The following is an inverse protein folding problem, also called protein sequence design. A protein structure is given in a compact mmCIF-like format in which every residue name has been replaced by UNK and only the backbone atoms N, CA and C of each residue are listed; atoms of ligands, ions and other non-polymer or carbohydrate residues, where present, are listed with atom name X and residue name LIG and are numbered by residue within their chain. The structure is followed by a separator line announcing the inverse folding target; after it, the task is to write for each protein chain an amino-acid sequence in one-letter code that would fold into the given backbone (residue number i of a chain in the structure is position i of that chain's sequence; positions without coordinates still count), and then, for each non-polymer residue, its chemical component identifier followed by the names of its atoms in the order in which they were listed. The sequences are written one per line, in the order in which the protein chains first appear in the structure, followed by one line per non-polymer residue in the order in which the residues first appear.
data_IF_253143162962
#
_entry.id   IF_253143162962
#
_cell.length_a   1.000
_cell.length_b   1.000
_cell.length_c   1.000
_cell.angle_alpha   90.00
_cell.angle_beta   90.00
_cell.angle_gamma   90.00
#
_symmetry.space_group_name_H-M   'P 1'
#
loop_
_entity.id
_entity.type
_entity.pdbx_description
1 polymer ?
#
# COMPACT_ATOMS: atom_id res chain seq x y z
N UNK A 1 -3.28 0.93 28.00
CA UNK A 1 -3.40 -0.61 28.19
C UNK A 1 -2.45 -0.99 29.46
N UNK A 2 -0.79 -0.60 29.65
CA UNK A 2 -0.03 -0.37 30.63
C UNK A 2 -0.52 -0.85 32.02
N UNK A 3 -1.67 0.24 32.41
CA UNK A 3 -2.51 0.59 33.63
C UNK A 3 -3.04 -0.70 34.08
N UNK A 4 -3.95 -1.03 32.85
CA UNK A 4 -4.74 -2.20 32.86
C UNK A 4 -4.30 -3.16 33.49
N UNK A 5 -3.19 -3.19 33.23
CA UNK A 5 -2.14 -4.53 33.37
C UNK A 5 -1.67 -4.32 34.74
N UNK A 6 -1.13 -3.40 35.48
CA UNK A 6 -1.00 -3.09 36.63
C UNK A 6 -2.13 -3.28 37.65
N UNK A 7 -3.58 -3.14 36.92
CA UNK A 7 -4.37 -3.07 38.04
C UNK A 7 -4.73 -4.59 37.98
N UNK A 8 -4.71 -5.27 37.10
CA UNK A 8 -5.16 -7.00 36.65
C UNK A 8 -4.00 -7.86 37.24
N UNK A 9 -2.67 -7.43 37.60
CA UNK A 9 -1.66 -7.76 38.24
C UNK A 9 -2.20 -7.91 39.57
N UNK A 10 -1.98 -6.43 40.14
CA UNK A 10 -2.45 -6.61 41.47
C UNK A 10 -4.07 -7.00 41.85
N UNK A 11 -5.04 -7.32 41.38
CA UNK A 11 -6.17 -8.04 41.87
C UNK A 11 -5.77 -9.42 41.51
N UNK A 12 -4.80 -10.03 40.76
CA UNK A 12 -4.52 -11.29 41.06
C UNK A 12 -3.31 -11.52 41.84
N UNK A 13 -2.63 -10.79 42.46
CA UNK A 13 -1.66 -11.01 43.80
C UNK A 13 -3.13 -11.12 45.23
N UNK A 14 -4.40 -10.05 45.01
CA UNK A 14 -4.91 -10.52 45.89
C UNK A 14 -5.84 -11.70 45.64
N UNK A 15 -6.04 -12.34 45.02
CA UNK A 15 -6.92 -13.09 44.63
C UNK A 15 -5.57 -15.10 45.02
N UNK A 16 -4.14 -14.81 44.92
CA UNK A 16 -3.58 -15.79 45.35
C UNK A 16 -2.96 -15.43 46.95
N UNK A 17 -3.16 -14.30 47.69
CA UNK A 17 -3.17 -14.42 48.76
C UNK A 17 -4.15 -14.22 49.65
N UNK A 18 -5.61 -14.94 49.17
CA UNK A 18 -6.91 -15.31 49.48
C UNK A 18 -7.09 -14.04 50.19
N UNK A 19 -6.69 -13.13 49.91
CA UNK A 19 -7.52 -11.54 50.51
C UNK A 19 -8.39 -10.61 49.64
N UNK A 20 -9.55 -10.46 49.82
CA UNK A 20 -10.20 -9.63 49.25
C UNK A 20 -10.56 -9.80 47.64
N UNK A 21 -10.53 -11.07 46.91
CA UNK A 21 -10.65 -10.75 45.24
C UNK A 21 -11.93 -10.62 45.44
N UNK A 22 -12.30 -9.36 44.24
CA UNK A 22 -13.69 -9.33 43.84
C UNK A 22 -13.82 -9.37 42.39
N UNK A 23 -14.72 -10.40 41.94
CA UNK A 23 -15.12 -10.90 40.60
C UNK A 23 -15.56 -9.63 39.91
N UNK A 24 -16.65 -8.62 40.56
CA UNK A 24 -17.01 -7.40 39.68
C UNK A 24 -15.97 -6.56 39.57
N UNK A 25 -14.79 -6.07 40.04
CA UNK A 25 -13.87 -5.44 40.25
C UNK A 25 -13.24 -6.30 38.49
N UNK A 26 -13.03 -7.79 38.55
CA UNK A 26 -12.09 -8.33 37.35
C UNK A 26 -13.01 -8.07 36.19
N UNK A 27 -14.20 -8.24 36.16
CA UNK A 27 -15.35 -7.81 35.08
C UNK A 27 -15.06 -6.61 34.40
N UNK A 28 -14.41 -5.66 35.23
CA UNK A 28 -14.80 -3.85 35.10
C UNK A 28 -13.26 -3.90 34.22
N UNK A 29 -11.83 -4.55 34.76
CA UNK A 29 -10.66 -4.53 34.32
C UNK A 29 -10.92 -5.34 32.56
N UNK A 30 -11.69 -6.43 32.94
CA UNK A 30 -11.66 -6.82 31.29
C UNK A 30 -12.59 -6.37 30.06
N UNK A 31 -13.22 -5.58 30.87
CA UNK A 31 -14.17 -4.97 29.81
C UNK A 31 -13.10 -3.53 29.16
N UNK A 32 -12.42 -2.72 29.82
CA UNK A 32 -11.63 -2.30 29.62
C UNK A 32 -10.34 -2.57 28.25
N UNK A 33 -10.25 -4.12 29.08
CA UNK A 33 -9.34 -4.60 28.57
C UNK A 33 -10.10 -4.39 26.57
N UNK A 34 -10.84 -4.94 26.67
CA UNK A 34 -11.89 -5.65 25.80
C UNK A 34 -12.19 -3.95 24.52
N UNK A 35 -12.32 -2.95 25.47
CA UNK A 35 -12.43 -1.83 24.63
C UNK A 35 -11.18 -1.15 24.28
N UNK A 36 -10.15 -1.41 24.69
CA UNK A 36 -8.75 -0.72 24.22
C UNK A 36 -8.59 -1.89 23.14
N UNK A 37 -8.25 -2.85 23.39
CA UNK A 37 -8.31 -4.01 22.23
C UNK A 37 -9.22 -3.80 21.27
N UNK A 38 -10.34 -3.38 21.01
CA UNK A 38 -10.76 -3.26 19.38
C UNK A 38 -10.75 -1.89 19.30
N UNK A 39 -10.87 -0.68 20.32
CA UNK A 39 -9.98 0.57 19.15
C UNK A 39 -8.40 0.41 19.05
N UNK A 40 -7.94 -0.40 19.22
CA UNK A 40 -6.43 -0.36 19.04
C UNK A 40 -6.28 -1.25 17.76
N UNK A 41 -6.79 -2.38 17.14
CA UNK A 41 -7.65 -3.23 16.32
C UNK A 41 -7.84 -2.25 15.22
N UNK A 42 -9.09 -1.66 15.38
CA UNK A 42 -10.26 -0.44 14.51
C UNK A 42 -9.05 0.50 14.10
N UNK A 43 -7.93 1.47 15.03
CA UNK A 43 -6.60 2.06 14.64
C UNK A 43 -6.17 1.31 13.25
N UNK A 44 -5.85 0.08 13.70
CA UNK A 44 -4.85 -0.71 12.72
C UNK A 44 -5.47 -1.12 11.51
N UNK A 45 -6.68 -1.09 11.77
CA UNK A 45 -7.24 -1.36 10.25
C UNK A 45 -7.29 -0.48 9.64
N UNK A 46 -7.70 0.90 10.41
CA UNK A 46 -7.78 2.03 9.44
C UNK A 46 -6.25 3.12 8.34
N UNK A 47 -5.10 2.83 9.26
CA UNK A 47 -3.92 2.81 9.24
C UNK A 47 -3.68 1.63 7.91
N UNK A 48 -4.34 0.72 7.95
CA UNK A 48 -3.86 -0.19 6.63
C UNK A 48 -4.75 -0.05 5.27
N UNK A 49 -5.58 0.69 5.66
CA UNK A 49 -6.88 0.49 4.69
C UNK A 49 -6.15 2.10 3.75
N UNK A 50 -5.61 3.14 4.82
CA UNK A 50 -5.30 4.14 3.95
C UNK A 50 -3.56 3.42 3.34
N UNK A 51 -2.72 2.71 3.95
CA UNK A 51 -1.73 2.69 3.21
C UNK A 51 -2.14 1.73 2.07
N UNK A 52 -3.33 0.51 1.96
CA UNK A 52 -3.05 0.12 0.38
C UNK A 52 -4.28 1.42 -0.42
N UNK A 53 -4.85 2.33 -0.30
CA UNK A 53 -5.18 3.09 -1.18
C UNK A 53 -4.12 4.02 -0.97
N UNK A 54 -3.04 4.21 -0.54
CA UNK A 54 -1.71 5.33 -1.12
C UNK A 54 -1.24 4.70 -1.87
N UNK A 55 -1.05 2.92 -1.66
CA UNK A 55 -0.28 2.66 -2.37
C UNK A 55 -0.83 1.99 -4.07
N UNK A 56 -2.14 1.87 -4.15
CA UNK A 56 -2.94 1.49 -5.24
C UNK A 56 -3.01 3.04 -6.27
N UNK A 57 -2.81 4.24 -5.68
CA UNK A 57 -2.83 5.68 -6.55
C UNK A 57 -1.66 5.72 -6.80
N UNK A 58 -0.39 5.07 -5.71
CA UNK A 58 0.87 5.29 -6.57
C UNK A 58 1.52 4.39 -7.75
N UNK A 59 0.52 3.30 -7.81
CA UNK A 59 0.55 2.21 -8.41
C UNK A 59 0.04 2.84 -10.18
N UNK A 60 -1.66 3.41 -9.79
CA UNK A 60 -1.71 3.91 -10.90
C UNK A 60 -1.63 5.12 -11.35
N UNK A 61 -0.78 6.19 -10.79
CA UNK A 61 0.05 7.22 -11.26
C UNK A 61 1.17 6.26 -12.33
N UNK A 62 1.79 5.61 -11.16
CA UNK A 62 3.17 4.88 -12.50
C UNK A 62 3.11 4.47 -13.57
N UNK A 63 1.45 3.53 -13.73
CA UNK A 63 0.92 3.17 -14.90
C UNK A 63 0.34 3.85 -16.03
N UNK A 64 0.07 5.02 -15.47
CA UNK A 64 -0.31 6.16 -16.23
C UNK A 64 1.14 6.83 -16.98
N UNK A 65 2.23 6.90 -16.19
CA UNK A 65 3.70 7.28 -17.25
C UNK A 65 3.81 6.29 -17.88
N UNK A 66 4.00 4.92 -17.07
CA UNK A 66 4.08 4.15 -18.85
C UNK A 66 3.53 3.94 -20.00
N UNK A 67 2.00 3.96 -19.60
CA UNK A 67 1.25 3.92 -20.62
C UNK A 67 1.62 5.63 -21.59
N UNK A 68 1.99 6.73 -20.64
CA UNK A 68 2.12 8.03 -21.74
C UNK A 68 3.55 7.89 -21.98
N UNK A 69 4.33 7.38 -21.81
CA UNK A 69 5.75 6.72 -22.45
C UNK A 69 5.30 5.93 -23.95
N UNK A 70 4.82 4.72 -23.19
CA UNK A 70 4.47 3.68 -24.36
C UNK A 70 3.65 4.14 -25.70
N UNK A 71 2.59 5.24 -25.38
CA UNK A 71 1.65 5.94 -26.41
C UNK A 71 3.29 6.95 -27.23
N UNK A 72 3.69 7.76 -26.46
CA UNK A 72 4.78 8.51 -26.91
C UNK A 72 5.94 7.80 -27.91
N UNK A 73 6.16 6.56 -27.46
CA UNK A 73 7.46 5.45 -28.02
C UNK A 73 6.61 5.15 -29.01
N UNK A 74 4.97 4.75 -29.19
CA UNK A 74 4.27 4.27 -30.53
C UNK A 74 4.15 5.39 -31.68
N UNK A 75 3.78 6.92 -31.07
CA UNK A 75 3.64 7.88 -31.61
C UNK A 75 4.71 8.70 -32.21
N UNK A 76 5.58 8.94 -31.40
CA UNK A 76 7.61 8.92 -32.07
C UNK A 76 6.83 8.00 -33.12
N UNK A 77 6.95 8.71 -34.83
CA UNK A 77 6.84 8.20 -35.90
C UNK A 77 8.10 7.49 -36.32
N UNK A 78 8.98 6.51 -35.47
CA UNK A 78 9.91 5.41 -35.43
C UNK A 78 9.53 4.72 -36.83
N UNK A 79 8.44 4.33 -36.87
CA UNK A 79 8.15 3.67 -38.49
C UNK A 79 7.96 4.63 -39.53
N UNK A 80 7.57 5.99 -39.34
CA UNK A 80 7.43 7.09 -40.41
C UNK A 80 8.81 7.40 -40.81
N UNK A 81 9.61 7.62 -39.69
CA UNK A 81 10.88 8.25 -40.08
C UNK A 81 11.62 7.24 -40.69
N UNK A 82 11.87 5.58 -40.31
CA UNK A 82 12.24 4.55 -41.02
C UNK A 82 11.79 4.13 -42.05
N UNK A 83 10.78 4.26 -42.67
CA UNK A 83 9.70 4.31 -43.97
C UNK A 83 10.29 4.96 -44.91
N UNK A 84 10.02 6.65 -44.40
CA UNK A 84 11.08 7.19 -45.17
C UNK A 84 12.51 7.65 -45.43
N UNK A 85 13.66 7.47 -44.20
CA UNK A 85 14.70 6.45 -44.69
C UNK A 85 15.11 5.54 -45.56
N UNK A 86 13.84 4.76 -45.70
CA UNK A 86 14.45 3.07 -46.77
C UNK A 86 13.84 3.69 -48.13
N UNK A 87 12.70 4.37 -48.14
CA UNK A 87 12.19 4.88 -49.07
C UNK A 87 13.39 6.07 -50.02
N UNK A 88 13.88 7.09 -49.14
CA UNK A 88 15.33 7.78 -49.83
C UNK A 88 16.48 6.97 -49.86
N UNK A 89 16.63 6.01 -49.30
CA UNK A 89 18.08 5.01 -49.35
C UNK A 89 17.75 4.36 -51.05
N UNK A 90 16.09 3.70 -50.91
CA UNK A 90 15.82 3.26 -52.52
C UNK A 90 16.09 3.99 -53.32
N UNK A 91 15.82 4.89 -53.77
CA UNK A 91 15.76 6.57 -54.49
C UNK A 91 17.03 7.06 -54.62
N UNK A 92 18.07 6.78 -53.93
CA UNK A 92 19.32 7.16 -54.35
C UNK A 92 19.91 5.69 -54.88
N UNK A 93 19.51 4.86 -54.80
CA UNK A 93 19.85 4.07 -55.10
C UNK A 93 19.94 3.59 -56.42
N UNK A 94 18.57 3.63 -56.95
CA UNK A 94 18.40 3.62 -58.69
C UNK A 94 18.74 4.42 -59.00
N UNK A 95 19.00 6.13 -58.55
CA UNK A 95 19.34 7.21 -59.35
C UNK A 95 21.32 7.08 -59.31
N UNK A 96 21.81 5.98 -58.77
CA UNK A 96 23.05 5.84 -59.00
C UNK A 96 22.84 4.48 -59.98
N UNK A 97 21.95 3.51 -60.11
CA UNK A 97 22.20 2.57 -61.16
C UNK A 97 21.97 2.34 -62.14
N UNK A 98 21.18 3.24 -62.81
CA UNK A 98 21.01 3.48 -63.89
C UNK A 98 22.60 4.27 -64.50
N UNK A 99 22.94 3.59 -66.41
CA UNK A 99 24.15 3.47 -67.04
C UNK A 99 24.36 4.88 -67.61
#
# INVERSE_FOLDING_TARGET
MDALFEQLSALADMALDGGGFDPARLDGILALFEGEARASWAAAAAEHEAVARATERAAEAAGGHLDAVGTYRGSSGEAGALAASTAAMEMAFNATSRP
#
